data_IF_137643828805
#
_entry.id   IF_137643828805
#
_cell.length_a   1.000
_cell.length_b   1.000
_cell.length_c   1.000
_cell.angle_alpha   90.00
_cell.angle_beta   90.00
_cell.angle_gamma   90.00
#
_symmetry.space_group_name_H-M   'P 1'
#
loop_
_entity.id
_entity.type
_entity.pdbx_description
1 polymer ?
#
# COMPACT_ATOMS: atom_id res chain seq x y z
N UNK A 1 28.52 -33.94 36.10
CA UNK A 1 28.79 -32.78 35.31
C UNK A 1 27.18 -32.41 34.49
N UNK A 2 26.46 -31.54 34.61
CA UNK A 2 25.82 -31.42 35.67
C UNK A 2 24.59 -30.54 34.98
N UNK A 3 23.34 -31.16 35.49
CA UNK A 3 22.12 -30.67 34.58
C UNK A 3 21.71 -29.60 34.81
N UNK A 4 21.60 -28.15 34.02
CA UNK A 4 20.75 -26.66 34.18
C UNK A 4 19.05 -26.74 34.21
N UNK A 5 18.96 -26.43 35.48
CA UNK A 5 17.87 -25.69 35.78
C UNK A 5 16.33 -25.98 34.99
N UNK A 6 15.22 -26.54 35.76
CA UNK A 6 14.50 -26.12 37.00
C UNK A 6 13.54 -24.85 36.53
N UNK A 7 12.60 -25.91 36.68
CA UNK A 7 10.74 -25.45 35.97
C UNK A 7 10.63 -24.39 36.70
N UNK A 8 9.61 -23.33 36.24
CA UNK A 8 8.26 -22.81 36.94
C UNK A 8 6.93 -22.39 35.83
N UNK A 9 5.94 -23.45 36.32
CA UNK A 9 4.82 -23.41 35.65
C UNK A 9 3.89 -22.09 36.81
N UNK A 10 3.04 -21.64 35.62
CA UNK A 10 1.28 -21.44 35.57
C UNK A 10 0.80 -19.94 35.35
N UNK A 11 0.36 -20.06 34.76
CA UNK A 11 -1.39 -19.73 34.66
C UNK A 11 -2.24 -19.78 33.37
N UNK A 12 -3.11 -19.80 33.47
CA UNK A 12 -4.28 -20.27 32.07
C UNK A 12 -5.26 -19.23 31.78
N UNK A 13 -5.69 -19.01 30.94
CA UNK A 13 -7.37 -18.73 30.53
C UNK A 13 -7.74 -17.48 29.90
N UNK A 14 -7.85 -17.45 28.75
CA UNK A 14 -8.75 -16.90 28.18
C UNK A 14 -9.93 -17.49 27.61
N UNK A 15 -11.06 -17.15 28.69
CA UNK A 15 -12.57 -17.85 28.40
C UNK A 15 -13.49 -17.05 28.46
N UNK A 16 -13.98 -16.23 27.17
CA UNK A 16 -15.46 -15.69 27.17
C UNK A 16 -15.87 -16.01 25.79
N UNK A 17 -16.63 -17.37 25.87
CA UNK A 17 -17.45 -17.53 24.24
C UNK A 17 -19.24 -17.14 24.77
N UNK A 18 -19.91 -15.79 23.74
CA UNK A 18 -20.74 -15.34 24.33
C UNK A 18 -21.83 -15.55 23.09
N UNK A 19 -22.77 -15.88 22.71
CA UNK A 19 -23.49 -15.98 21.48
C UNK A 19 -24.42 -15.16 21.17
N UNK A 20 -25.37 -15.07 20.00
CA UNK A 20 -26.01 -14.18 19.32
C UNK A 20 -27.30 -13.91 20.39
N UNK A 21 -27.94 -12.85 20.38
CA UNK A 21 -29.22 -12.56 20.26
C UNK A 21 -30.23 -11.05 19.91
N UNK A 22 -30.66 -10.82 19.15
CA UNK A 22 -32.12 -10.33 18.84
C UNK A 22 -31.92 -8.43 19.85
N UNK A 23 -32.08 -8.16 18.23
CA UNK A 23 -33.04 -6.81 18.20
C UNK A 23 -34.49 -7.10 18.90
N UNK A 24 -34.85 -5.81 19.80
CA UNK A 24 -35.68 -5.11 19.41
C UNK A 24 -36.00 -3.71 19.54
N UNK A 25 -36.49 -2.83 18.87
CA UNK A 25 -36.78 -1.48 18.88
C UNK A 25 -37.18 -0.64 20.48
N UNK A 26 -36.55 0.55 20.41
CA UNK A 26 -36.87 1.55 21.31
C UNK A 26 -36.46 2.98 21.40
N UNK A 27 -36.30 3.96 21.22
CA UNK A 27 -36.16 5.05 21.48
C UNK A 27 -35.70 6.01 22.55
N UNK A 28 -34.63 6.46 22.56
CA UNK A 28 -34.16 7.85 23.29
C UNK A 28 -32.60 8.40 22.84
N UNK A 29 -32.85 9.13 21.80
CA UNK A 29 -31.79 10.51 21.06
C UNK A 29 -31.38 11.19 23.15
N UNK A 30 -30.37 10.74 23.61
CA UNK A 30 -29.74 12.24 23.77
C UNK A 30 -28.15 11.81 23.63
N UNK A 31 -28.27 12.86 22.46
CA UNK A 31 -27.42 13.12 22.00
C UNK A 31 -26.59 14.36 22.90
N UNK A 32 -25.75 13.75 24.00
CA UNK A 32 -25.29 14.94 24.80
C UNK A 32 -24.68 15.98 23.80
N UNK A 33 -25.18 17.05 23.33
CA UNK A 33 -24.41 17.76 22.12
C UNK A 33 -23.64 18.65 23.03
N UNK A 34 -22.83 18.78 23.95
CA UNK A 34 -21.88 19.35 24.87
C UNK A 34 -20.90 20.21 23.13
N UNK A 35 -21.67 20.45 22.65
CA UNK A 35 -20.92 22.08 21.68
C UNK A 35 -21.02 23.35 22.53
N UNK A 36 -20.54 23.52 24.11
CA UNK A 36 -20.45 24.52 24.37
C UNK A 36 -19.46 25.58 23.52
N UNK A 37 -20.42 27.01 23.10
CA UNK A 37 -19.27 27.64 22.37
C UNK A 37 -18.41 28.18 23.06
N UNK A 38 -16.98 27.69 22.94
CA UNK A 38 -15.76 28.61 23.02
C UNK A 38 -15.99 29.78 23.10
N UNK A 39 -16.45 30.32 24.44
CA UNK A 39 -15.96 31.91 24.64
C UNK A 39 -14.84 32.67 24.50
N UNK A 40 -14.43 33.59 22.82
CA UNK A 40 -13.95 34.24 22.74
C UNK A 40 -13.56 35.38 23.79
N UNK A 41 -11.84 35.78 24.19
CA UNK A 41 -11.81 36.75 25.14
C UNK A 41 -12.60 37.98 24.17
N UNK A 42 -13.01 38.81 25.33
CA UNK A 42 -13.56 40.17 25.13
C UNK A 42 -12.52 41.22 23.86
N UNK A 43 -12.74 41.34 23.13
CA UNK A 43 -12.15 42.27 22.64
C UNK A 43 -11.45 41.47 21.11
N UNK A 44 -11.65 40.60 20.57
CA UNK A 44 -11.50 39.45 19.16
C UNK A 44 -12.67 39.81 18.09
N UNK A 45 -12.41 40.96 17.20
CA UNK A 45 -13.68 40.83 16.75
C UNK A 45 -13.28 40.09 15.06
N UNK A 46 -14.27 39.47 14.48
CA UNK A 46 -14.27 38.20 13.63
C UNK A 46 -13.51 38.82 12.73
N UNK A 47 -12.36 38.56 11.73
CA UNK A 47 -11.88 38.98 10.49
C UNK A 47 -12.85 38.52 9.59
N UNK A 48 -14.18 39.58 8.92
CA UNK A 48 -14.30 39.35 8.06
C UNK A 48 -14.02 39.10 6.59
N UNK A 49 -14.28 37.39 6.12
CA UNK A 49 -13.51 36.97 5.37
C UNK A 49 -13.65 37.79 3.84
N UNK A 50 -12.72 38.13 3.24
CA UNK A 50 -12.52 38.64 1.83
C UNK A 50 -13.04 37.26 0.96
N UNK A 51 -14.15 37.22 -0.03
CA UNK A 51 -14.03 36.51 -0.78
C UNK A 51 -12.91 35.95 -1.99
N UNK A 52 -13.50 34.77 -2.14
CA UNK A 52 -12.03 33.83 -2.82
C UNK A 52 -12.70 34.35 -4.43
N UNK A 53 -12.17 35.08 -4.68
CA UNK A 53 -11.90 35.25 -6.40
C UNK A 53 -11.36 33.90 -7.51
N UNK A 54 -12.37 32.88 -7.74
CA UNK A 54 -12.04 31.86 -8.47
C UNK A 54 -11.45 32.28 -9.82
N UNK A 55 -10.29 32.23 -9.99
CA UNK A 55 -9.21 32.34 -11.36
C UNK A 55 -8.33 30.95 -11.21
N UNK A 56 -8.53 30.03 -11.99
CA UNK A 56 -7.44 28.93 -12.19
C UNK A 56 -7.83 28.64 -13.43
N UNK A 57 -7.45 28.33 -14.63
CA UNK A 57 -7.60 27.41 -15.43
C UNK A 57 -5.99 27.63 -16.04
N UNK A 58 -5.04 27.42 -15.17
CA UNK A 58 -4.01 27.13 -15.89
C UNK A 58 -3.25 26.07 -14.83
N UNK A 59 -3.18 26.53 -13.56
CA UNK A 59 -2.57 25.62 -12.23
C UNK A 59 -3.18 23.52 -12.85
N UNK A 60 -4.07 23.50 -13.66
CA UNK A 60 -4.46 22.27 -13.46
C UNK A 60 -4.08 20.93 -14.38
N UNK A 61 -3.48 22.14 -15.43
CA UNK A 61 -3.59 21.57 -16.67
C UNK A 61 -1.46 21.07 -16.30
N UNK A 62 -1.06 22.38 -15.90
CA UNK A 62 0.07 22.02 -15.56
C UNK A 62 0.25 20.98 -14.50
N UNK A 63 0.02 20.64 -13.65
CA UNK A 63 0.11 20.04 -12.77
C UNK A 63 -0.44 18.62 -13.22
N UNK A 64 -1.73 18.26 -14.06
CA UNK A 64 -1.75 17.19 -14.91
C UNK A 64 -0.93 16.62 -16.19
N UNK A 65 -0.06 17.61 -16.28
CA UNK A 65 0.82 16.88 -17.15
C UNK A 65 2.13 16.56 -16.70
N UNK A 66 2.36 16.92 -15.22
CA UNK A 66 3.91 17.06 -14.45
C UNK A 66 3.29 15.52 -14.01
N UNK A 67 1.80 15.27 -13.68
CA UNK A 67 1.38 13.73 -13.04
C UNK A 67 1.72 12.93 -14.13
N UNK A 68 1.21 12.95 -15.20
CA UNK A 68 1.38 11.98 -16.70
C UNK A 68 2.38 11.47 -16.99
N UNK A 69 3.79 12.70 -16.72
CA UNK A 69 5.00 12.58 -16.68
C UNK A 69 5.83 11.74 -16.26
N UNK A 70 5.30 11.91 -14.68
CA UNK A 70 5.97 10.95 -13.24
C UNK A 70 5.24 9.70 -13.48
N UNK A 71 3.78 9.38 -13.88
CA UNK A 71 3.62 8.36 -14.33
C UNK A 71 4.12 7.70 -15.91
N UNK A 72 4.70 8.26 -16.43
CA UNK A 72 4.89 7.37 -17.53
C UNK A 72 6.66 6.87 -17.25
N UNK A 73 7.23 8.07 -16.67
CA UNK A 73 8.39 7.72 -16.49
C UNK A 73 8.64 6.21 -15.16
N UNK A 74 7.38 6.15 -14.35
CA UNK A 74 7.75 5.23 -13.35
C UNK A 74 7.31 3.86 -14.47
N UNK A 75 6.74 3.80 -15.14
CA UNK A 75 6.35 3.14 -16.70
C UNK A 75 7.37 2.26 -16.97
N UNK A 76 8.19 3.44 -17.53
CA UNK A 76 9.92 2.84 -18.23
C UNK A 76 10.20 2.54 -17.41
N UNK A 77 10.73 3.09 -16.29
CA UNK A 77 11.64 2.29 -15.04
C UNK A 77 11.26 0.88 -14.85
N UNK A 78 9.90 0.36 -14.95
CA UNK A 78 9.85 -0.72 -14.74
C UNK A 78 9.87 -1.59 -15.80
N UNK A 79 9.31 -1.06 -17.37
CA UNK A 79 10.00 -2.01 -18.13
C UNK A 79 11.42 -1.89 -18.35
N UNK A 80 12.07 -1.30 -18.16
CA UNK A 80 13.93 -1.27 -17.90
C UNK A 80 14.31 -2.15 -17.35
N UNK A 81 13.89 -2.40 -16.19
CA UNK A 81 13.76 -3.25 -15.09
C UNK A 81 14.19 -4.57 -15.22
N UNK A 82 12.67 -4.96 -15.75
CA UNK A 82 12.33 -5.98 -16.82
C UNK A 82 13.58 -6.57 -17.76
N UNK A 83 13.22 -5.63 -18.40
CA UNK A 83 14.50 -5.68 -20.27
C UNK A 83 15.93 -5.90 -19.29
N UNK A 84 16.43 -5.49 -18.09
CA UNK A 84 17.38 -6.02 -17.50
C UNK A 84 17.61 -7.70 -17.20
N UNK A 85 16.28 -7.57 -16.48
CA UNK A 85 16.47 -9.50 -15.43
C UNK A 85 16.46 -10.11 -16.89
N UNK A 86 15.54 -9.99 -17.79
CA UNK A 86 15.29 -11.03 -19.17
C UNK A 86 16.41 -11.15 -20.14
N UNK A 87 17.78 -10.08 -19.63
CA UNK A 87 18.56 -10.33 -20.75
C UNK A 87 19.86 -11.16 -19.95
N UNK A 88 19.95 -10.69 -18.44
CA UNK A 88 20.72 -11.12 -17.48
C UNK A 88 20.18 -13.08 -17.60
N UNK A 89 18.77 -13.40 -18.04
CA UNK A 89 18.30 -14.85 -17.70
C UNK A 89 18.94 -15.00 -19.39
N UNK A 90 18.72 -14.61 -20.33
CA UNK A 90 19.14 -15.23 -21.50
C UNK A 90 20.41 -15.28 -21.95
N UNK A 91 21.36 -14.30 -21.46
CA UNK A 91 22.89 -14.24 -21.55
C UNK A 91 23.80 -14.64 -20.05
N UNK A 92 23.09 -15.58 -19.41
CA UNK A 92 23.76 -16.22 -18.36
C UNK A 92 24.58 -17.58 -18.85
N UNK A 93 26.03 -17.56 -18.35
CA UNK A 93 26.72 -18.90 -19.03
C UNK A 93 25.99 -20.18 -18.81
N UNK A 94 25.58 -21.05 -19.39
CA UNK A 94 25.18 -22.37 -19.04
C UNK A 94 26.51 -23.00 -19.23
N UNK A 95 27.71 -22.85 -19.51
CA UNK A 95 28.98 -23.91 -19.11
C UNK A 95 29.02 -24.45 -17.83
N UNK A 96 28.49 -23.79 -17.00
CA UNK A 96 28.61 -24.75 -15.50
C UNK A 96 27.62 -25.60 -15.05
N UNK A 97 26.54 -25.15 -15.61
CA UNK A 97 24.82 -25.78 -15.46
C UNK A 97 25.19 -27.17 -15.76
N UNK A 98 24.37 -28.22 -14.84
CA UNK A 98 23.84 -29.39 -15.43
C UNK A 98 23.05 -29.37 -16.47
N UNK A 99 22.99 -30.78 -16.85
CA UNK A 99 21.73 -31.09 -18.38
C UNK A 99 20.62 -30.81 -17.51
N UNK A 100 19.88 -31.35 -16.45
CA UNK A 100 18.46 -31.02 -15.79
C UNK A 100 18.83 -29.32 -15.60
N UNK A 101 19.33 -28.50 -15.18
CA UNK A 101 19.41 -27.19 -15.29
C UNK A 101 19.43 -26.20 -16.96
N UNK A 102 20.28 -26.57 -17.60
CA UNK A 102 20.54 -25.97 -18.94
C UNK A 102 18.88 -26.76 -19.45
N UNK A 103 18.10 -27.63 -19.45
CA UNK A 103 16.62 -27.84 -19.82
C UNK A 103 15.73 -27.02 -19.44
N UNK A 104 15.78 -26.63 -18.14
CA UNK A 104 15.03 -25.96 -17.26
C UNK A 104 15.52 -24.28 -18.22
N UNK A 105 16.70 -23.79 -18.28
CA UNK A 105 17.07 -22.15 -18.57
C UNK A 105 16.84 -21.99 -20.54
N UNK A 106 17.14 -23.82 -21.15
CA UNK A 106 16.06 -23.78 -22.20
C UNK A 106 14.60 -23.12 -22.34
N UNK A 107 14.07 -23.58 -22.01
CA UNK A 107 12.76 -23.52 -21.44
C UNK A 107 11.82 -22.42 -20.86
N UNK A 108 12.73 -21.58 -20.29
CA UNK A 108 12.92 -20.07 -19.96
C UNK A 108 13.02 -19.24 -20.94
N UNK A 109 13.79 -19.45 -21.81
CA UNK A 109 14.39 -18.84 -22.85
C UNK A 109 13.19 -18.70 -23.85
N UNK A 110 12.97 -20.05 -24.01
CA UNK A 110 12.08 -20.12 -25.49
C UNK A 110 10.98 -19.45 -25.17
N UNK A 111 10.32 -19.64 -23.78
CA UNK A 111 8.94 -18.90 -23.37
C UNK A 111 8.98 -17.36 -23.32
N UNK A 112 10.31 -16.39 -22.81
CA UNK A 112 10.59 -15.34 -23.03
C UNK A 112 10.58 -14.61 -24.19
N UNK A 113 11.30 -15.75 -25.43
CA UNK A 113 11.48 -15.20 -27.04
C UNK A 113 10.16 -15.06 -27.39
N UNK A 114 9.40 -16.20 -27.65
CA UNK A 114 7.96 -16.32 -27.32
C UNK A 114 7.11 -15.14 -26.87
N UNK A 115 7.49 -14.60 -25.47
CA UNK A 115 6.67 -13.35 -25.39
C UNK A 115 7.08 -12.35 -25.57
N UNK A 116 8.64 -11.83 -26.39
CA UNK A 116 8.59 -11.45 -27.22
C UNK A 116 8.07 -10.92 -28.55
N UNK A 117 7.98 -11.68 -28.98
CA UNK A 117 7.82 -12.12 -30.81
C UNK A 117 6.15 -11.62 -30.59
N UNK A 118 5.48 -11.75 -29.63
CA UNK A 118 3.77 -11.09 -29.99
C UNK A 118 3.17 -9.79 -29.25
N UNK A 119 4.75 -8.85 -28.61
CA UNK A 119 4.19 -7.70 -27.74
C UNK A 119 4.40 -6.69 -29.24
#
# INVERSE_FOLDING_TARGET
>A
MGEFIGSSSKITKTSTSGASSENPDTHSSYEFNSSSPMERPMGQKAAKRKGKTNNIPTATEDARNKRTTTMERLAQCKEDEIEVKVMQIMMKDTSTMSDSQRDIHEKYCNKIKKNMECS
#
